data_IF_010646579031
#
_entry.id   IF_010646579031
#
_cell.length_a   1.000
_cell.length_b   1.000
_cell.length_c   1.000
_cell.angle_alpha   90.00
_cell.angle_beta   90.00
_cell.angle_gamma   90.00
#
_symmetry.space_group_name_H-M   'P 1'
#
loop_
_entity.id
_entity.type
_entity.pdbx_description
1 polymer ?
#
# COMPACT_ATOMS: atom_id res chain seq x y z
N UNK A 1 -28.58 58.75 -20.20
CA UNK A 1 -29.88 58.38 -19.13
C UNK A 1 -28.98 56.96 -17.94
N UNK A 2 -29.33 57.37 -17.18
CA UNK A 2 -29.85 57.11 -15.83
C UNK A 2 -29.06 56.01 -15.28
N UNK A 3 -27.89 55.78 -14.37
CA UNK A 3 -28.45 55.93 -12.84
C UNK A 3 -29.72 54.99 -12.32
N UNK A 4 -29.15 53.49 -11.78
CA UNK A 4 -29.84 53.37 -10.62
C UNK A 4 -28.95 52.87 -10.15
N UNK A 5 -28.64 52.71 -8.59
CA UNK A 5 -27.45 52.90 -7.43
C UNK A 5 -28.16 52.27 -5.90
N UNK A 6 -27.44 51.23 -5.23
CA UNK A 6 -28.11 50.74 -4.06
C UNK A 6 -28.33 49.63 -4.20
N UNK A 7 -28.66 48.35 -3.10
CA UNK A 7 -27.72 48.75 -2.02
C UNK A 7 -26.85 47.42 -1.74
N UNK A 8 -25.69 47.36 -0.49
CA UNK A 8 -25.03 46.85 0.35
C UNK A 8 -26.22 45.58 0.75
N UNK A 9 -25.67 44.44 0.85
CA UNK A 9 -25.85 43.12 1.63
C UNK A 9 -24.13 42.44 1.42
N UNK A 10 -23.73 42.85 2.50
CA UNK A 10 -23.14 42.17 3.46
C UNK A 10 -22.04 40.98 3.51
N UNK A 11 -20.98 41.15 3.87
CA UNK A 11 -19.84 40.30 4.40
C UNK A 11 -19.97 39.17 5.43
N UNK A 12 -19.80 37.93 3.91
CA UNK A 12 -20.08 37.24 5.40
C UNK A 12 -18.55 36.07 4.88
N UNK A 13 -17.23 36.77 6.28
CA UNK A 13 -16.36 36.10 6.05
C UNK A 13 -16.89 34.67 6.50
N UNK A 14 -16.84 33.59 5.85
CA UNK A 14 -16.06 32.31 5.95
C UNK A 14 -14.58 32.18 5.81
N UNK A 15 -14.05 32.78 7.29
CA UNK A 15 -13.24 31.79 7.83
C UNK A 15 -13.83 30.43 8.02
N UNK A 16 -13.20 29.45 6.96
CA UNK A 16 -13.61 28.54 7.49
C UNK A 16 -13.39 27.04 6.50
N UNK A 17 -12.23 26.66 7.24
CA UNK A 17 -11.15 25.73 6.47
C UNK A 17 -11.01 25.23 4.82
N UNK A 18 -10.27 25.90 3.92
CA UNK A 18 -9.39 25.27 3.22
C UNK A 18 -8.99 23.08 3.50
N UNK A 19 -10.40 22.99 3.10
CA UNK A 19 -10.09 21.36 3.03
C UNK A 19 -8.88 21.25 1.87
N UNK A 20 -7.66 21.43 2.26
CA UNK A 20 -6.53 20.76 1.47
C UNK A 20 -6.63 19.34 1.74
N UNK A 21 -7.25 18.82 1.68
CA UNK A 21 -7.14 17.11 0.59
C UNK A 21 -6.24 17.47 -0.56
N UNK A 22 -5.14 17.79 0.13
CA UNK A 22 -4.02 17.13 -0.35
C UNK A 22 -3.66 16.04 -0.89
N UNK A 23 -4.12 14.99 -2.33
CA UNK A 23 -3.70 14.09 -2.89
C UNK A 23 -2.70 13.72 -3.02
N UNK A 24 -2.05 13.07 -1.82
CA UNK A 24 -0.71 12.95 -1.71
C UNK A 24 -0.23 11.64 -2.41
N UNK A 25 0.07 12.16 -3.45
CA UNK A 25 0.99 10.97 -4.45
C UNK A 25 1.63 9.97 -3.17
N UNK A 26 1.31 8.19 -4.34
CA UNK A 26 1.76 7.25 -3.42
C UNK A 26 3.38 7.40 -3.33
N UNK A 27 4.25 7.21 -2.41
CA UNK A 27 5.41 6.87 -2.33
C UNK A 27 5.85 5.89 -3.26
N UNK A 28 6.85 5.24 -3.96
CA UNK A 28 7.82 4.58 -4.59
C UNK A 28 7.71 3.09 -4.25
N UNK A 29 6.93 2.80 -2.97
CA UNK A 29 7.15 1.82 -2.08
C UNK A 29 5.48 1.34 -1.59
N UNK A 30 4.52 2.33 -1.80
CA UNK A 30 3.25 2.21 -1.62
C UNK A 30 2.68 1.74 -2.83
N UNK A 31 3.24 2.73 -4.04
CA UNK A 31 2.97 1.63 -5.29
C UNK A 31 3.36 0.32 -5.43
N UNK A 32 4.54 0.31 -5.40
CA UNK A 32 4.92 -1.54 -4.70
C UNK A 32 4.18 -2.09 -4.43
N UNK A 33 3.79 -2.08 -3.10
CA UNK A 33 2.61 -2.75 -2.36
C UNK A 33 1.59 -3.10 -3.32
N UNK A 34 0.86 -2.09 -3.92
CA UNK A 34 -0.30 -2.44 -4.77
C UNK A 34 0.33 -3.26 -5.49
N UNK A 35 1.21 -3.07 -6.46
CA UNK A 35 1.59 -3.67 -7.66
C UNK A 35 2.35 -5.66 -7.37
N UNK A 36 2.50 -5.51 -6.13
CA UNK A 36 2.77 -6.67 -5.95
C UNK A 36 1.40 -7.96 -5.79
N UNK A 37 0.60 -6.76 -4.73
CA UNK A 37 -0.93 -7.64 -4.50
C UNK A 37 -1.68 -8.19 -6.10
N UNK A 38 -1.43 -6.89 -7.07
CA UNK A 38 -1.96 -6.91 -8.47
C UNK A 38 -0.66 -8.11 -9.64
N UNK A 39 -0.05 -7.79 -9.44
CA UNK A 39 0.89 -8.91 -10.02
C UNK A 39 1.84 -10.23 -9.96
N UNK A 40 1.66 -10.36 -8.70
CA UNK A 40 2.24 -11.16 -7.55
C UNK A 40 1.50 -12.08 -6.95
N UNK A 41 0.94 -11.54 -5.96
CA UNK A 41 -0.36 -11.91 -5.23
C UNK A 41 -1.63 -12.51 -5.88
N UNK A 42 -2.37 -11.75 -6.68
CA UNK A 42 -3.31 -12.16 -7.23
C UNK A 42 -3.54 -12.91 -8.77
N UNK A 43 -2.31 -12.66 -9.46
CA UNK A 43 -1.51 -13.42 -11.08
C UNK A 43 -1.66 -15.01 -10.55
N UNK A 44 -2.34 -14.87 -12.03
CA UNK A 44 -2.34 -16.53 -12.75
C UNK A 44 -1.56 -17.07 -13.47
N UNK A 45 -0.78 -15.41 -13.88
CA UNK A 45 0.21 -15.51 -15.19
C UNK A 45 1.71 -15.58 -14.33
N UNK A 46 2.32 -16.77 -14.94
CA UNK A 46 3.30 -17.16 -13.82
C UNK A 46 4.72 -16.06 -14.49
N UNK A 47 4.59 -16.02 -15.64
CA UNK A 47 5.52 -14.90 -16.21
C UNK A 47 5.01 -13.50 -15.76
N UNK A 48 4.48 -13.26 -15.76
CA UNK A 48 4.43 -11.77 -14.94
C UNK A 48 4.74 -11.97 -13.27
N UNK A 49 4.70 -12.89 -12.79
CA UNK A 49 5.22 -12.80 -11.34
C UNK A 49 6.48 -12.93 -11.19
N UNK A 50 7.19 -14.13 -12.17
CA UNK A 50 8.81 -14.07 -12.58
C UNK A 50 9.11 -13.06 -12.66
N UNK A 51 8.86 -11.82 -13.26
CA UNK A 51 9.24 -10.57 -14.15
C UNK A 51 9.54 -10.21 -12.73
N UNK A 52 8.03 -9.90 -12.02
CA UNK A 52 7.82 -9.20 -10.78
C UNK A 52 8.93 -9.60 -9.32
N UNK A 53 9.63 -10.72 -9.67
CA UNK A 53 10.66 -11.04 -8.62
C UNK A 53 11.72 -10.89 -9.31
N UNK A 54 12.30 -10.70 -10.58
CA UNK A 54 13.26 -10.14 -11.19
C UNK A 54 13.03 -8.40 -11.10
N UNK A 55 12.41 -7.70 -10.96
CA UNK A 55 12.75 -6.78 -11.32
C UNK A 55 11.81 -6.04 -9.77
N UNK A 56 11.64 -6.62 -8.86
CA UNK A 56 11.08 -5.82 -7.54
C UNK A 56 11.41 -6.47 -6.02
N UNK A 57 12.31 -7.37 -6.47
CA UNK A 57 12.29 -8.17 -5.19
C UNK A 57 13.54 -8.22 -4.44
N UNK A 58 13.98 -7.79 -3.49
CA UNK A 58 14.90 -7.59 -2.71
C UNK A 58 16.04 -9.06 -3.00
N UNK A 59 17.16 -8.76 -3.19
CA UNK A 59 18.59 -9.86 -4.36
C UNK A 59 18.16 -10.84 -3.17
N UNK A 60 18.42 -11.01 -1.90
CA UNK A 60 18.44 -12.19 -0.79
C UNK A 60 16.86 -13.41 -0.57
N UNK A 61 15.89 -12.03 -1.06
CA UNK A 61 14.73 -12.81 -0.80
C UNK A 61 14.24 -13.58 -2.45
N UNK A 62 15.03 -12.97 -3.69
CA UNK A 62 14.52 -13.89 -5.04
C UNK A 62 14.96 -14.87 -4.68
N UNK A 63 15.25 -16.04 -4.23
CA UNK A 63 14.86 -17.09 -3.93
C UNK A 63 14.12 -18.12 -3.99
N UNK A 64 13.73 -17.44 -2.67
CA UNK A 64 12.20 -17.73 -2.17
C UNK A 64 10.95 -17.39 -3.11
N UNK A 65 11.16 -16.39 -3.29
CA UNK A 65 10.05 -16.10 -4.65
C UNK A 65 9.83 -16.14 -5.72
N UNK A 66 11.26 -16.71 -6.13
CA UNK A 66 11.48 -17.38 -7.67
C UNK A 66 10.37 -18.61 -7.47
N UNK A 67 10.73 -19.66 -6.38
CA UNK A 67 9.96 -20.87 -5.99
C UNK A 67 8.37 -20.59 -5.71
N UNK A 68 8.05 -19.43 -5.21
CA UNK A 68 6.65 -19.15 -5.56
C UNK A 68 6.20 -18.25 -6.88
N UNK A 69 6.82 -17.94 -7.69
CA UNK A 69 7.05 -17.42 -8.88
C UNK A 69 6.32 -18.17 -9.83
N UNK A 70 6.99 -20.05 -9.71
CA UNK A 70 6.94 -20.53 -10.29
C UNK A 70 5.30 -21.77 -10.45
N UNK A 71 4.32 -20.85 -9.71
CA UNK A 71 3.27 -21.77 -9.60
C UNK A 71 2.29 -20.47 -9.60
N UNK A 72 1.16 -20.59 -10.77
CA UNK A 72 -0.30 -19.51 -10.13
C UNK A 72 -0.56 -19.72 -8.76
N UNK A 73 -0.85 -18.58 -8.87
CA UNK A 73 -1.59 -18.00 -7.76
C UNK A 73 -3.13 -18.59 -7.40
N UNK A 74 -3.44 -19.02 -6.01
CA UNK A 74 -4.38 -19.38 -5.55
C UNK A 74 -5.73 -18.75 -5.56
N UNK A 75 -6.90 -18.67 -5.61
CA UNK A 75 -7.94 -17.58 -5.59
C UNK A 75 -8.13 -17.35 -4.16
N UNK A 76 -7.81 -18.52 -3.00
CA UNK A 76 -7.61 -18.27 -1.59
C UNK A 76 -6.83 -17.38 -0.78
N UNK A 77 -5.92 -17.06 -1.71
CA UNK A 77 -5.23 -16.01 -0.86
C UNK A 77 -5.20 -14.59 -2.18
N UNK A 78 -5.99 -14.33 -3.22
CA UNK A 78 -6.08 -12.95 -3.58
C UNK A 78 -6.90 -12.12 -2.80
N UNK A 79 -6.78 -10.77 -3.19
CA UNK A 79 -6.70 -9.92 -1.99
C UNK A 79 -7.46 -8.45 -3.67
N UNK A 80 -9.19 -8.26 -3.52
CA UNK A 80 -9.68 -7.48 -3.89
C UNK A 80 -9.49 -5.98 -2.91
N UNK A 81 -9.93 -5.02 -3.69
CA UNK A 81 -10.35 -3.49 -3.16
C UNK A 81 -9.68 -3.01 -2.42
N UNK A 82 -7.76 -3.49 -2.75
CA UNK A 82 -6.58 -2.93 -2.25
C UNK A 82 -6.32 -1.69 -2.11
N UNK A 83 -6.12 -0.96 -0.89
CA UNK A 83 -5.78 0.29 -0.99
C UNK A 83 -5.04 0.34 0.44
N UNK A 84 -3.67 1.47 0.11
CA UNK A 84 -3.27 2.19 1.25
C UNK A 84 -3.48 2.22 2.43
N UNK A 85 -3.25 1.73 3.88
CA UNK A 85 -3.77 2.22 4.83
C UNK A 85 -2.63 3.24 5.66
N UNK A 86 -1.24 3.24 5.16
CA UNK A 86 0.03 4.21 5.46
C UNK A 86 1.24 3.23 5.02
N UNK A 87 2.26 4.20 5.83
CA UNK A 87 3.33 3.75 5.64
C UNK A 87 4.49 4.59 6.67
N UNK A 88 5.57 3.64 7.18
CA UNK A 88 6.56 3.93 7.85
C UNK A 88 7.74 3.96 7.49
N UNK A 89 9.04 5.03 8.10
CA UNK A 89 9.91 4.46 7.77
C UNK A 89 10.68 3.91 9.19
N UNK A 90 11.49 2.98 8.91
CA UNK A 90 12.51 2.49 9.62
C UNK A 90 13.93 1.92 9.49
N UNK A 91 14.69 2.02 10.21
CA UNK A 91 15.82 1.45 10.47
C UNK A 91 16.10 0.02 11.62
N UNK A 92 17.05 -0.75 11.07
CA UNK A 92 17.39 -2.23 12.06
C UNK A 92 18.79 -2.27 11.95
N UNK A 93 19.31 -2.76 12.36
CA UNK A 93 21.20 -2.94 12.37
C UNK A 93 21.92 -1.93 10.96
N UNK A 94 21.61 -0.78 11.06
CA UNK A 94 21.96 0.42 10.11
C UNK A 94 21.51 0.38 8.84
N UNK A 95 20.44 -0.58 8.43
CA UNK A 95 19.79 -0.89 7.42
C UNK A 95 18.18 0.29 7.30
N UNK A 96 18.31 1.11 6.73
CA UNK A 96 17.05 1.97 6.50
C UNK A 96 15.81 1.07 5.07
N UNK A 97 14.94 1.24 5.42
CA UNK A 97 13.34 0.84 5.39
C UNK A 97 12.34 1.43 5.00
N UNK A 98 11.14 0.69 4.32
CA UNK A 98 9.74 1.47 5.14
C UNK A 98 9.19 0.15 4.89
N UNK A 99 7.81 0.60 6.14
CA UNK A 99 6.93 -0.57 5.98
C UNK A 99 5.69 0.32 5.48
N UNK A 100 5.25 -0.67 4.41
CA UNK A 100 3.49 -0.37 3.96
C UNK A 100 1.98 -1.44 4.31
N UNK A 101 1.23 -0.83 5.00
CA UNK A 101 0.46 -1.25 5.45
C UNK A 101 -0.92 -1.25 4.36
N UNK A 102 -1.37 -2.40 3.95
CA UNK A 102 -2.36 -2.65 2.82
C UNK A 102 -3.18 -3.00 3.52
N UNK A 103 -4.75 -2.59 3.17
CA UNK A 103 -5.82 -3.47 3.62
C UNK A 103 -6.72 -3.70 1.94
N UNK A 104 -7.27 -4.76 2.55
CA UNK A 104 -7.54 -5.71 0.72
C UNK A 104 -9.05 -6.44 1.74
N UNK A 105 -9.91 -7.06 0.69
CA UNK A 105 -11.14 -7.62 0.71
C UNK A 105 -10.50 -9.44 0.28
N UNK A 106 -10.89 -10.44 1.10
CA UNK A 106 -10.96 -11.76 0.63
C UNK A 106 -12.34 -11.97 -0.11
N UNK A 107 -12.22 -13.00 -0.56
CA UNK A 107 -13.35 -13.78 -1.70
C UNK A 107 -14.51 -13.56 -0.82
N UNK A 108 -14.89 -14.29 0.26
CA UNK A 108 -15.71 -13.79 1.45
C UNK A 108 -16.65 -12.92 1.88
N UNK A 109 -15.47 -11.90 1.42
CA UNK A 109 -15.92 -10.50 2.21
C UNK A 109 -15.24 -9.66 3.32
N UNK A 110 -14.13 -10.91 3.51
CA UNK A 110 -13.30 -10.09 5.16
C UNK A 110 -12.38 -8.96 4.43
N UNK A 111 -12.47 -8.01 5.64
CA UNK A 111 -11.53 -7.05 5.62
C UNK A 111 -10.53 -8.16 6.53
N UNK A 112 -8.91 -7.61 5.64
CA UNK A 112 -7.47 -8.05 5.73
C UNK A 112 -6.59 -7.14 6.06
N UNK A 113 -5.46 -7.10 6.86
CA UNK A 113 -4.48 -6.31 6.20
C UNK A 113 -2.95 -6.98 6.27
N UNK A 114 -2.41 -6.50 5.04
CA UNK A 114 -0.52 -6.85 5.24
C UNK A 114 0.13 -5.97 4.90
N UNK A 115 1.15 -6.38 5.73
CA UNK A 115 2.50 -5.58 5.62
C UNK A 115 3.58 -5.70 4.79
N UNK A 116 3.99 -4.81 4.34
CA UNK A 116 5.43 -5.41 3.01
C UNK A 116 6.31 -4.82 3.52
N UNK A 117 7.28 -5.00 3.92
CA UNK A 117 8.70 -4.49 4.35
C UNK A 117 9.25 -4.02 3.27
N UNK A 118 10.26 -3.02 2.53
CA UNK A 118 11.10 -2.71 1.51
C UNK A 118 12.06 -2.28 2.53
N UNK A 119 13.47 -2.31 1.53
CA UNK A 119 14.82 -2.15 1.66
C UNK A 119 15.28 -1.46 0.35
N UNK A 120 15.90 -0.36 0.13
CA UNK A 120 16.64 -0.04 -1.48
C UNK A 120 15.11 -0.13 -2.19
N UNK A 121 14.41 0.16 -1.94
CA UNK A 121 12.91 0.40 -2.87
C UNK A 121 12.73 -0.57 -3.52
N UNK A 122 13.36 -2.11 -3.10
CA UNK A 122 12.70 -3.42 -2.99
C UNK A 122 11.64 -3.90 -2.35
N UNK A 123 10.85 -5.10 -2.15
CA UNK A 123 10.31 -5.79 -1.47
C UNK A 123 10.66 -6.79 -0.85
N UNK A 124 11.08 -6.70 0.51
CA UNK A 124 12.09 -7.75 1.25
C UNK A 124 11.01 -9.11 1.64
N UNK A 125 9.68 -8.98 2.19
CA UNK A 125 9.18 -10.13 2.70
C UNK A 125 7.47 -9.25 3.20
N UNK A 126 6.33 -10.01 3.17
CA UNK A 126 5.18 -9.55 3.51
C UNK A 126 4.40 -10.42 4.91
N UNK A 127 3.97 -9.51 5.82
CA UNK A 127 3.58 -10.24 6.76
C UNK A 127 2.45 -10.01 6.54
N UNK A 128 1.19 -11.11 6.73
CA UNK A 128 -0.03 -11.37 7.14
C UNK A 128 -0.15 -12.16 9.14
N UNK A 129 -1.31 -11.69 9.04
CA UNK A 129 -1.72 -11.89 10.72
C UNK A 129 -2.35 -13.88 10.55
N UNK A 130 -2.00 -14.36 9.49
CA UNK A 130 -2.68 -15.80 9.86
C UNK A 130 -0.90 -16.59 9.49
N UNK A 131 0.12 -15.77 9.28
CA UNK A 131 1.40 -16.40 9.00
C UNK A 131 2.25 -16.27 10.12
N UNK A 132 2.35 -14.92 10.69
CA UNK A 132 2.87 -14.74 11.97
C UNK A 132 2.26 -13.66 12.30
N UNK A 133 1.22 -14.00 13.59
CA UNK A 133 0.02 -13.20 14.07
C UNK A 133 1.36 -12.36 15.02
N UNK A 134 1.99 -12.84 15.50
CA UNK A 134 2.91 -11.98 16.61
C UNK A 134 3.98 -10.83 16.06
N UNK A 135 4.62 -11.15 14.76
CA UNK A 135 4.88 -10.33 14.24
C UNK A 135 4.01 -9.34 13.23
N UNK A 136 3.06 -9.71 12.82
CA UNK A 136 2.26 -8.73 12.06
C UNK A 136 1.72 -7.84 12.97
N UNK A 137 1.11 -8.20 14.70
CA UNK A 137 0.69 -7.26 15.33
C UNK A 137 1.65 -6.11 16.00
N UNK A 138 2.77 -6.22 16.31
CA UNK A 138 4.28 -5.24 16.69
C UNK A 138 4.41 -4.96 15.49
N UNK A 139 4.27 -5.15 14.61
CA UNK A 139 4.69 -3.97 13.13
C UNK A 139 3.15 -3.38 12.98
N UNK A 140 2.10 -3.44 13.07
CA UNK A 140 0.75 -3.04 13.23
C UNK A 140 1.14 -1.66 13.96
N UNK A 141 1.24 -1.91 15.65
CA UNK A 141 1.19 -0.78 15.89
C UNK A 141 2.44 -0.01 15.43
N UNK A 142 2.79 0.17 14.75
CA UNK A 142 3.56 1.71 14.24
C UNK A 142 2.70 2.16 13.27
N UNK A 143 1.60 2.01 12.78
CA UNK A 143 0.42 2.60 11.69
C UNK A 143 -0.24 3.03 12.08
N UNK A 144 0.13 4.23 13.41
CA UNK A 144 -1.03 4.94 14.16
C UNK A 144 -2.23 5.43 13.33
#
# INVERSE_FOLDING_TARGET
>A
MEKFAYAVILALLLAGCSSEQTSKSLSVEEQLALQYVEQFQNSKDVEVKKKFVEEHIYTDAKPIFTLVASTPSKDSVALNDVSIVGSVDYEKDGEKGKSVLVRGKKSNGEDVEEIFLFSDGKLVWGYTEADDKATFDKLRMEFK
#
